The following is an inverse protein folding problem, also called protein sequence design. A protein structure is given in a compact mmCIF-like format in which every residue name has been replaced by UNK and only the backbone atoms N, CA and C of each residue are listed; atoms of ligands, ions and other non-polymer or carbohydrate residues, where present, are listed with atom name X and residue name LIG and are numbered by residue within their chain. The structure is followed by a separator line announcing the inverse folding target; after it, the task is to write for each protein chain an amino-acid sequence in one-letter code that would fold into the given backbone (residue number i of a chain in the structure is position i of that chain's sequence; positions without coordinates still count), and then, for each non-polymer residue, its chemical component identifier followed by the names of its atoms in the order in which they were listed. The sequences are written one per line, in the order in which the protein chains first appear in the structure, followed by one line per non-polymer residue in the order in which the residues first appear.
data_IF_659355671518
#
_entry.id   IF_659355671518
#
_cell.length_a   1.000
_cell.length_b   1.000
_cell.length_c   1.000
_cell.angle_alpha   90.00
_cell.angle_beta   90.00
_cell.angle_gamma   90.00
#
_symmetry.space_group_name_H-M   'P 1'
#
loop_
_entity.id
_entity.type
_entity.pdbx_description
1 polymer ?
#
# COMPACT_ATOMS: atom_id res chain seq x y z
N UNK A 1 -46.69 -23.00 -22.64
CA UNK A 1 -45.97 -22.54 -23.46
C UNK A 1 -44.66 -21.13 -22.43
N UNK A 2 -44.15 -21.60 -21.12
CA UNK A 2 -43.74 -20.71 -20.34
C UNK A 2 -41.98 -21.19 -20.62
N UNK A 3 -41.74 -22.20 -20.79
CA UNK A 3 -40.05 -22.81 -20.50
C UNK A 3 -39.30 -21.93 -21.68
N UNK A 4 -39.62 -21.83 -22.60
CA UNK A 4 -38.95 -21.24 -23.42
C UNK A 4 -38.61 -20.02 -23.15
N UNK A 5 -39.26 -18.84 -22.98
CA UNK A 5 -38.99 -17.85 -22.30
C UNK A 5 -38.03 -17.72 -20.89
N UNK A 6 -37.93 -18.32 -20.34
CA UNK A 6 -36.59 -18.61 -19.44
C UNK A 6 -35.49 -18.73 -20.12
N UNK A 7 -35.25 -19.56 -21.03
CA UNK A 7 -33.84 -19.57 -21.56
C UNK A 7 -33.76 -18.72 -22.31
N UNK A 8 -34.24 -17.72 -22.90
CA UNK A 8 -33.83 -17.14 -23.59
C UNK A 8 -33.73 -15.52 -22.77
N UNK A 9 -33.91 -15.53 -21.51
CA UNK A 9 -33.66 -14.11 -20.84
C UNK A 9 -32.27 -14.95 -19.98
N UNK A 10 -32.30 -16.08 -20.11
CA UNK A 10 -30.86 -16.19 -19.14
C UNK A 10 -29.68 -16.18 -20.24
N UNK A 11 -29.71 -16.90 -21.29
CA UNK A 11 -28.61 -16.35 -22.33
C UNK A 11 -28.48 -15.26 -23.02
N UNK A 12 -29.13 -14.58 -23.01
CA UNK A 12 -29.44 -12.43 -23.41
C UNK A 12 -28.21 -12.07 -21.86
N UNK A 13 -28.79 -12.54 -20.89
CA UNK A 13 -27.94 -12.13 -19.86
C UNK A 13 -26.71 -12.39 -19.27
N UNK A 14 -26.16 -13.87 -19.59
CA UNK A 14 -24.89 -14.09 -19.75
C UNK A 14 -23.94 -13.33 -21.18
N UNK A 15 -24.80 -13.20 -22.23
CA UNK A 15 -24.11 -12.96 -23.16
C UNK A 15 -23.55 -11.34 -23.14
N UNK A 16 -24.54 -10.39 -22.11
CA UNK A 16 -24.82 -9.05 -21.80
C UNK A 16 -23.10 -8.81 -20.90
N UNK A 17 -23.14 -10.05 -19.85
CA UNK A 17 -21.99 -10.03 -18.49
C UNK A 17 -20.78 -10.56 -19.48
N UNK A 18 -20.62 -11.67 -20.39
CA UNK A 18 -19.89 -11.40 -21.26
C UNK A 18 -18.97 -10.63 -22.29
N UNK A 19 -20.25 -9.90 -22.55
CA UNK A 19 -19.66 -8.32 -23.56
C UNK A 19 -19.11 -7.61 -22.50
N UNK A 20 -19.57 -7.01 -21.47
CA UNK A 20 -19.57 -6.28 -20.37
C UNK A 20 -18.04 -6.56 -20.11
N UNK A 21 -17.51 -7.73 -19.90
CA UNK A 21 -16.50 -8.31 -19.50
C UNK A 21 -14.78 -8.15 -20.59
N UNK A 22 -15.47 -8.55 -21.82
CA UNK A 22 -14.80 -8.54 -22.84
C UNK A 22 -14.14 -7.13 -22.96
N UNK A 23 -15.32 -6.17 -23.40
CA UNK A 23 -15.32 -4.84 -23.21
C UNK A 23 -14.50 -4.16 -21.84
N UNK A 24 -14.45 -4.39 -21.23
CA UNK A 24 -13.16 -3.73 -19.92
C UNK A 24 -11.66 -4.14 -20.03
N UNK A 25 -11.66 -5.43 -20.37
CA UNK A 25 -10.28 -6.27 -21.10
C UNK A 25 -9.81 -5.44 -22.39
N UNK A 26 -10.55 -5.25 -23.23
CA UNK A 26 -10.55 -4.47 -24.81
C UNK A 26 -9.74 -3.13 -24.71
N UNK A 27 -9.92 -2.57 -23.41
CA UNK A 27 -9.25 -0.91 -23.17
C UNK A 27 -8.16 -0.99 -23.41
N UNK A 28 -7.51 -0.70 -24.25
CA UNK A 28 -6.00 0.09 -24.28
C UNK A 28 -5.31 0.68 -23.27
N UNK A 29 -4.92 -0.32 -22.26
CA UNK A 29 -3.91 0.55 -21.45
C UNK A 29 -3.19 1.34 -22.38
N UNK A 30 -3.34 2.89 -22.12
CA UNK A 30 -2.79 3.52 -22.77
C UNK A 30 -1.32 4.72 -21.36
N UNK A 31 -2.02 4.43 -20.11
CA UNK A 31 -0.87 4.77 -19.27
C UNK A 31 -1.29 3.51 -18.35
N UNK A 32 -0.03 3.84 -17.41
CA UNK A 32 0.25 3.45 -16.26
C UNK A 32 -1.10 3.43 -15.00
N UNK A 33 -1.74 4.41 -15.30
CA UNK A 33 -2.74 4.78 -14.24
C UNK A 33 -3.96 4.29 -14.83
N UNK A 34 -4.46 3.88 -15.71
CA UNK A 34 -5.44 2.70 -16.77
C UNK A 34 -5.09 1.71 -16.11
N UNK A 35 -4.16 1.17 -14.93
CA UNK A 35 -3.89 -0.29 -14.53
C UNK A 35 -4.92 -0.35 -13.53
N UNK A 36 -5.53 -1.22 -13.00
CA UNK A 36 -6.29 -1.49 -12.08
C UNK A 36 -5.57 -1.39 -10.70
N UNK A 37 -6.17 -1.06 -9.59
CA UNK A 37 -5.77 -1.27 -8.40
C UNK A 37 -4.73 -2.57 -7.42
N UNK A 38 -5.55 -3.25 -7.97
CA UNK A 38 -4.73 -5.05 -7.52
C UNK A 38 -3.26 -4.69 -7.92
N UNK A 39 -2.69 -4.40 -9.32
CA UNK A 39 -1.43 -4.50 -9.90
C UNK A 39 -0.77 -3.61 -8.82
N UNK A 40 -1.00 -2.28 -8.32
CA UNK A 40 -0.62 -1.41 -7.68
C UNK A 40 -0.06 -2.11 -6.02
N UNK A 41 -0.94 -2.68 -5.67
CA UNK A 41 -1.15 -3.47 -4.34
C UNK A 41 -0.02 -4.37 -4.69
N UNK A 42 0.15 -4.83 -5.77
CA UNK A 42 1.12 -6.26 -5.86
C UNK A 42 2.48 -5.43 -6.03
N UNK A 43 2.46 -4.48 -6.55
CA UNK A 43 4.08 -3.66 -6.80
C UNK A 43 4.11 -3.05 -5.39
N UNK A 44 3.10 -2.59 -4.45
CA UNK A 44 3.64 -2.12 -3.09
C UNK A 44 3.89 -3.27 -2.28
N UNK A 45 3.49 -4.41 -2.31
CA UNK A 45 3.76 -5.87 -1.64
C UNK A 45 5.64 -6.02 -1.64
N UNK A 46 6.57 -5.24 -2.40
CA UNK A 46 7.43 -5.43 -2.84
C UNK A 46 8.59 -4.06 -2.71
N UNK A 47 7.68 -3.31 -1.80
CA UNK A 47 8.32 -1.91 -1.90
C UNK A 47 8.16 -1.63 -0.40
N UNK A 48 9.44 -0.80 0.07
CA UNK A 48 9.10 0.25 1.74
C UNK A 48 7.82 1.24 1.51
N UNK A 49 7.40 1.37 2.71
CA UNK A 49 5.69 1.58 2.89
C UNK A 49 6.50 3.26 2.31
N UNK A 50 7.77 4.20 3.26
CA UNK A 50 8.58 4.83 2.74
C UNK A 50 8.56 5.19 1.15
N UNK A 51 8.56 4.30 0.69
CA UNK A 51 9.69 4.55 -0.60
C UNK A 51 8.08 4.47 -1.29
N UNK A 52 7.04 3.86 -1.05
CA UNK A 52 5.79 3.70 -1.98
C UNK A 52 5.41 5.40 -1.84
N UNK A 53 5.34 5.67 -0.25
CA UNK A 53 4.87 7.28 -0.27
C UNK A 53 5.70 8.42 -1.08
N UNK A 54 6.55 8.23 -1.01
CA UNK A 54 7.87 9.31 -1.37
C UNK A 54 7.54 9.09 -2.82
N UNK A 55 7.28 7.87 -3.59
CA UNK A 55 7.16 7.49 -5.33
C UNK A 55 5.83 8.28 -5.83
N UNK A 56 5.12 7.82 -4.90
CA UNK A 56 3.61 7.93 -5.52
C UNK A 56 2.87 8.86 -5.13
N UNK A 57 3.36 9.30 -3.51
CA UNK A 57 2.20 10.82 -3.11
C UNK A 57 1.93 11.80 -3.74
N UNK A 58 2.86 12.19 -4.54
CA UNK A 58 3.13 13.63 -5.79
C UNK A 58 2.69 13.29 -6.84
N UNK A 59 1.98 12.10 -7.39
CA UNK A 59 2.01 11.35 -8.48
C UNK A 59 1.16 12.53 -9.15
N UNK A 60 -0.12 12.28 -8.64
CA UNK A 60 -1.72 12.09 -9.21
C UNK A 60 -2.76 12.22 -7.97
N UNK A 61 -4.07 12.68 -8.54
CA UNK A 61 -5.02 11.95 -7.44
C UNK A 61 -5.40 10.67 -7.01
N UNK A 62 -5.28 9.80 -8.40
CA UNK A 62 -5.79 8.52 -7.95
C UNK A 62 -4.81 8.08 -7.55
N UNK A 63 -3.31 8.33 -7.43
CA UNK A 63 -1.95 7.55 -6.70
C UNK A 63 -2.47 7.96 -5.04
N UNK A 64 -2.65 9.35 -4.62
CA UNK A 64 -3.27 9.66 -3.77
C UNK A 64 -4.42 9.23 -2.60
N UNK A 65 -5.58 8.94 -3.60
CA UNK A 65 -6.93 7.69 -3.38
C UNK A 65 -6.21 6.81 -2.77
N UNK A 66 -5.19 6.02 -4.01
CA UNK A 66 -4.77 4.65 -4.09
C UNK A 66 -4.11 4.87 -2.24
N UNK A 67 -2.96 5.17 -1.97
CA UNK A 67 -2.25 5.94 -0.59
C UNK A 67 -3.18 6.06 0.94
N UNK A 68 -4.32 6.94 0.54
CA UNK A 68 -5.94 6.71 1.39
C UNK A 68 -6.32 5.97 1.37
N UNK A 69 -6.21 4.71 0.48
CA UNK A 69 -7.18 3.40 0.84
C UNK A 69 -6.86 2.79 2.28
N UNK A 70 -7.77 2.57 2.66
CA UNK A 70 -7.83 1.79 3.97
C UNK A 70 -7.73 0.08 4.00
N UNK A 71 -7.63 -0.23 2.63
CA UNK A 71 -6.52 -1.76 1.91
C UNK A 71 -5.28 -1.81 1.75
N UNK A 72 -4.94 -0.82 1.87
CA UNK A 72 -3.17 -0.47 1.96
C UNK A 72 -2.62 -0.68 3.11
N UNK A 73 -1.70 -1.51 2.83
CA UNK A 73 -1.08 -1.67 4.55
C UNK A 73 0.70 -1.34 3.93
N UNK A 74 1.72 -0.44 5.11
CA UNK A 74 3.05 0.05 5.04
C UNK A 74 3.60 -1.62 5.75
N UNK A 75 4.91 -1.53 5.06
CA UNK A 75 5.99 -2.56 5.79
C UNK A 75 7.15 -1.40 6.02
N UNK A 76 7.56 -0.67 7.08
CA UNK A 76 8.37 0.37 7.31
C UNK A 76 9.79 -0.26 7.59
N UNK A 77 11.03 -0.54 6.78
CA UNK A 77 12.45 -0.25 7.19
C UNK A 77 13.09 0.49 7.34
N UNK A 78 13.97 0.50 8.16
CA UNK A 78 15.44 1.93 8.57
C UNK A 78 16.07 0.78 8.78
N UNK A 79 17.24 0.99 7.91
CA UNK A 79 18.74 -0.04 8.28
C UNK A 79 19.59 0.89 8.77
N UNK A 80 20.91 0.41 8.56
CA UNK A 80 21.16 1.04 9.54
C UNK A 80 22.44 2.15 9.08
N UNK A 81 22.42 2.12 7.74
CA UNK A 81 23.20 3.08 6.86
C UNK A 81 21.99 4.36 6.99
N UNK A 82 20.76 4.12 7.39
CA UNK A 82 20.02 5.21 7.48
C UNK A 82 20.53 6.19 8.25
N UNK A 83 20.62 7.68 7.78
CA UNK A 83 20.85 8.55 8.67
C UNK A 83 19.61 9.01 9.23
N UNK A 84 19.93 9.93 10.23
CA UNK A 84 19.05 10.32 11.67
C UNK A 84 17.91 11.22 10.84
N UNK A 85 18.37 12.14 9.87
CA UNK A 85 17.69 13.11 9.24
C UNK A 85 16.81 12.52 8.10
N UNK A 86 17.02 11.57 7.47
CA UNK A 86 15.76 10.94 6.97
C UNK A 86 15.57 9.95 7.58
N UNK A 87 15.41 9.47 8.49
CA UNK A 87 14.64 8.91 9.32
C UNK A 87 13.56 9.99 10.15
N UNK A 88 14.18 10.64 10.73
CA UNK A 88 13.01 11.85 11.49
C UNK A 88 12.20 12.44 10.16
N UNK A 89 12.50 13.19 9.22
CA UNK A 89 11.73 13.27 8.04
C UNK A 89 10.93 12.04 7.67
N UNK A 90 11.06 10.97 7.21
CA UNK A 90 10.29 9.80 6.91
C UNK A 90 9.23 9.74 8.27
N UNK A 91 9.82 10.00 9.63
CA UNK A 91 8.72 9.39 10.84
C UNK A 91 7.68 10.80 10.58
N UNK A 92 8.31 11.75 10.59
CA UNK A 92 6.67 12.82 10.68
C UNK A 92 6.09 13.19 9.59
N UNK A 93 6.65 12.59 8.28
CA UNK A 93 5.74 12.70 7.19
C UNK A 93 4.86 11.44 6.84
N UNK A 94 5.70 10.60 7.30
CA UNK A 94 4.99 9.18 6.93
C UNK A 94 4.03 8.24 8.09
N UNK A 95 5.01 8.22 8.77
CA UNK A 95 5.23 7.25 9.90
C UNK A 95 3.92 8.02 10.86
N UNK A 96 3.93 8.63 11.43
CA UNK A 96 2.77 9.56 11.98
C UNK A 96 1.83 9.46 11.67
N UNK A 97 1.47 9.73 9.88
CA UNK A 97 0.37 10.25 9.26
C UNK A 97 -0.64 8.49 8.58
N UNK A 98 0.24 7.52 8.47
CA UNK A 98 -0.43 6.24 8.48
C UNK A 98 -0.15 4.96 9.07
N UNK A 99 -0.30 5.90 10.54
CA UNK A 99 -0.29 4.41 11.84
C UNK A 99 -1.06 3.65 11.57
N UNK A 100 -2.53 3.95 11.60
CA UNK A 100 -3.41 2.91 11.09
C UNK A 100 -3.34 1.82 9.94
N UNK A 101 -2.47 2.40 9.12
CA UNK A 101 -1.88 1.39 8.02
C UNK A 101 -0.65 0.41 8.07
N UNK A 102 0.01 0.96 8.70
CA UNK A 102 1.84 0.32 8.81
C UNK A 102 1.56 -0.99 9.87
N UNK A 103 1.55 -2.12 9.42
CA UNK A 103 1.77 -3.62 9.85
C UNK A 103 2.81 -3.96 10.14
N UNK A 104 4.14 -3.57 9.89
CA UNK A 104 5.43 -4.22 10.16
C UNK A 104 6.12 -2.68 9.96
N UNK A 105 6.68 -3.09 11.34
CA UNK A 105 7.99 -1.68 11.91
C UNK A 105 9.45 -2.21 11.85
N UNK A 106 10.53 -2.69 11.10
CA UNK A 106 11.81 -3.18 11.19
C UNK A 106 12.53 -1.76 11.24
N UNK A 107 13.66 -1.73 12.56
CA UNK A 107 14.28 -0.73 12.53
C UNK A 107 15.68 -1.25 13.27
N UNK A 108 16.52 -1.26 12.42
CA UNK A 108 17.73 -1.64 12.35
C UNK A 108 18.87 -0.38 12.38
N UNK A 109 18.72 0.49 13.40
CA UNK A 109 19.83 2.03 13.78
C UNK A 109 20.82 1.38 14.09
N UNK A 110 21.98 2.63 13.83
CA UNK A 110 23.23 2.41 14.50
C UNK A 110 23.10 2.91 15.75
N UNK A 111 24.42 1.94 16.97
CA UNK A 111 24.15 2.08 18.33
C UNK A 111 24.06 3.74 18.45
N UNK A 112 24.94 4.69 17.35
CA UNK A 112 24.64 6.32 17.75
C UNK A 112 23.05 7.09 17.67
N UNK A 113 21.84 5.64 17.25
CA UNK A 113 21.11 6.27 17.34
C UNK A 113 19.78 5.78 18.21
N UNK A 114 20.27 5.06 18.96
CA UNK A 114 19.57 4.02 20.25
C UNK A 114 18.72 5.01 21.05
N UNK A 115 19.10 6.35 21.25
CA UNK A 115 18.14 7.06 21.61
C UNK A 115 16.99 8.12 21.02
N UNK A 116 17.02 7.34 19.56
CA UNK A 116 15.75 7.82 18.77
C UNK A 116 14.68 6.42 18.50
N UNK A 117 15.64 4.91 18.99
CA UNK A 117 14.64 4.14 19.38
C UNK A 117 13.41 4.10 20.32
N UNK A 118 14.52 4.26 21.40
CA UNK A 118 13.66 4.72 22.87
C UNK A 118 12.68 5.90 22.74
N UNK A 119 12.96 6.71 21.87
CA UNK A 119 12.10 7.82 21.70
C UNK A 119 10.41 8.27 20.64
N UNK A 120 10.61 6.84 20.10
CA UNK A 120 10.06 5.78 19.36
C UNK A 120 8.66 5.73 19.92
N UNK A 121 7.31 6.35 19.90
CA UNK A 121 6.53 5.92 20.22
C UNK A 121 5.23 5.24 19.75
N UNK A 122 6.47 4.13 19.80
CA UNK A 122 4.87 2.79 18.60
C UNK A 122 4.21 1.97 19.93
N UNK A 123 3.00 3.04 20.07
CA UNK A 123 1.90 2.84 21.04
C UNK A 123 0.64 2.25 20.29
N UNK A 124 -0.17 1.90 20.46
CA UNK A 124 -1.63 1.13 20.54
C UNK A 124 -2.39 2.18 19.67
N UNK A 125 -1.68 3.61 19.26
CA UNK A 125 -2.30 4.06 18.13
C UNK A 125 -2.06 3.39 16.75
N UNK A 126 -1.15 1.92 17.04
CA UNK A 126 -0.69 1.57 15.46
C UNK A 126 -1.55 0.41 15.73
N UNK A 127 -2.91 0.75 15.22
CA UNK A 127 -4.05 -0.43 15.38
C UNK A 127 -3.91 -1.65 14.40
N UNK A 128 -2.89 -2.27 13.51
CA UNK A 128 -2.70 -2.53 12.65
C UNK A 128 -1.85 -3.48 12.74
N UNK A 129 -0.56 -3.22 13.91
CA UNK A 129 0.54 -3.69 13.92
C UNK A 129 1.04 -4.73 14.04
N UNK A 130 1.59 -5.52 13.15
CA UNK A 130 1.14 -7.02 14.18
C UNK A 130 2.87 -7.16 13.87
N UNK A 131 3.81 -6.61 13.54
CA UNK A 131 5.08 -7.26 13.68
C UNK A 131 6.15 -5.86 14.61
N UNK A 132 7.34 -6.03 15.33
CA UNK A 132 8.07 -4.79 15.39
C UNK A 132 9.14 -5.33 15.92
N UNK A 133 10.38 -5.26 15.45
CA UNK A 133 11.74 -5.38 15.70
C UNK A 133 12.84 -4.26 15.38
N UNK A 134 12.99 -4.47 16.83
CA UNK A 134 14.00 -3.14 16.90
C UNK A 134 15.17 -3.83 17.44
N UNK A 135 16.30 -3.11 16.10
CA UNK A 135 17.86 -3.58 16.85
C UNK A 135 18.82 -2.63 16.52
N UNK A 136 19.90 -2.42 17.70
CA UNK A 136 20.93 -1.89 17.83
C UNK A 136 22.00 -2.55 16.49
N UNK A 137 22.25 -1.45 15.07
CA UNK A 137 23.14 -1.95 14.52
C UNK A 137 24.34 -2.37 15.26
N UNK A 138 25.66 -2.63 14.80
CA UNK A 138 27.13 -2.78 15.26
C UNK A 138 27.56 -1.15 15.37
N UNK A 139 28.33 -0.68 16.05
CA UNK A 139 28.49 1.16 16.14
C UNK A 139 29.75 1.04 15.45
#
# INVERSE_FOLDING_TARGET
MNQIKRKLSFNQSSKEQTKKLRNKFDRKITSIENLSNEFFYEIFDYLDGCEIYQTFSNLNHRFQQLLNSSSLRFKINFHHSTSIEIFMNNYKQIILLNKDQIFSIHLSLSTHNNQIISSLNIDSSFNRLESRVLQSGPG
#
